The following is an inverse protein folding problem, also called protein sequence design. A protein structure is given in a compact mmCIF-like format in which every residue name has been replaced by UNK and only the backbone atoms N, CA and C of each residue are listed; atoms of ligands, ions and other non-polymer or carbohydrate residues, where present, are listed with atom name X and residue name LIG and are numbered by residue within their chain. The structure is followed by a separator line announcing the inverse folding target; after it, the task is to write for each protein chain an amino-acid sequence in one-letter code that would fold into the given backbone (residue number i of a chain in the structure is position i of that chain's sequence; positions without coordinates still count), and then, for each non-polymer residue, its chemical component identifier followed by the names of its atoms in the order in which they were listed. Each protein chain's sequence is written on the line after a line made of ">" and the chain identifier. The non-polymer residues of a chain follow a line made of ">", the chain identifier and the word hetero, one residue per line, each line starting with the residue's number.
data_IF_445129757363
#
_entry.id   IF_445129757363
#
_cell.length_a   1.000
_cell.length_b   1.000
_cell.length_c   1.000
_cell.angle_alpha   90.00
_cell.angle_beta   90.00
_cell.angle_gamma   90.00
#
_symmetry.space_group_name_H-M   'P 1'
#
loop_
_entity.id
_entity.type
_entity.pdbx_description
1 polymer ?
#
# COMPACT_ATOMS: atom_id res chain seq x y z
N UNK A 1 3.10 43.59 5.82
CA UNK A 1 4.09 41.90 5.87
C UNK A 1 3.71 40.74 6.92
N UNK A 2 2.77 39.53 6.20
CA UNK A 2 2.34 38.78 6.85
C UNK A 2 3.07 37.20 6.69
N UNK A 3 3.74 36.45 7.60
CA UNK A 3 4.46 35.44 7.44
C UNK A 3 2.87 33.78 7.06
N UNK A 4 3.65 33.72 6.20
CA UNK A 4 3.44 32.56 5.41
C UNK A 4 3.52 31.56 6.04
N UNK A 5 2.79 30.94 6.76
CA UNK A 5 3.31 29.45 7.95
C UNK A 5 2.46 28.21 7.27
N UNK A 6 2.88 27.71 6.07
CA UNK A 6 2.17 26.12 5.75
C UNK A 6 3.46 25.57 6.26
N UNK A 7 2.95 25.25 7.69
CA UNK A 7 3.58 24.11 8.33
C UNK A 7 2.92 22.84 7.28
N UNK A 8 3.71 22.03 6.51
CA UNK A 8 3.99 20.82 5.79
C UNK A 8 4.27 19.76 7.04
N UNK A 9 3.29 19.03 6.92
CA UNK A 9 3.56 18.04 7.60
C UNK A 9 4.11 16.67 6.42
N UNK A 10 5.26 16.48 7.54
CA UNK A 10 6.34 15.87 6.61
C UNK A 10 6.00 14.57 7.13
N UNK A 11 5.55 13.88 5.10
CA UNK A 11 4.75 12.54 5.76
C UNK A 11 6.05 11.66 5.31
N UNK A 12 6.85 11.78 5.21
CA UNK A 12 8.34 11.45 4.36
C UNK A 12 8.78 10.35 5.04
N UNK A 13 8.11 9.83 5.87
CA UNK A 13 8.69 8.54 6.16
C UNK A 13 8.17 7.01 5.43
N UNK A 14 8.77 6.16 5.26
CA UNK A 14 8.65 4.45 4.57
C UNK A 14 7.56 3.87 5.00
N UNK A 15 7.00 4.13 4.20
CA UNK A 15 5.69 2.98 5.14
C UNK A 15 6.10 1.71 5.07
N UNK A 16 6.96 1.52 6.09
CA UNK A 16 7.37 -0.48 6.14
C UNK A 16 5.90 -0.92 6.96
N UNK A 17 5.63 -2.08 6.40
CA UNK A 17 4.68 -2.67 7.22
C UNK A 17 3.49 -2.79 6.50
N UNK A 18 2.80 -1.58 5.48
CA UNK A 18 1.35 -1.69 4.84
C UNK A 18 1.65 -2.78 3.74
N UNK A 19 0.30 -3.84 4.03
CA UNK A 19 0.31 -4.74 2.55
C UNK A 19 -0.24 -3.90 1.71
N UNK A 20 0.52 -3.96 0.30
CA UNK A 20 0.30 -3.07 -0.84
C UNK A 20 -1.21 -4.23 -1.50
N UNK A 21 -2.29 -3.48 -1.37
CA UNK A 21 -3.88 -4.37 -1.35
C UNK A 21 -3.63 -5.44 -0.21
N UNK A 22 -3.57 -5.35 1.07
CA UNK A 22 -3.60 -6.22 2.16
C UNK A 22 -4.76 -5.73 2.64
N UNK A 23 -5.51 -6.67 3.48
CA UNK A 23 -6.03 -6.44 5.12
C UNK A 23 -5.49 -5.76 5.95
N UNK A 24 -6.33 -4.13 6.15
CA UNK A 24 -5.54 -3.32 6.90
C UNK A 24 -5.80 -3.86 8.19
N UNK A 25 -5.06 -4.66 9.40
CA UNK A 25 -4.98 -5.10 10.78
C UNK A 25 -5.19 -3.96 11.87
N UNK A 26 -6.42 -4.01 12.62
CA UNK A 26 -7.08 -3.05 13.22
C UNK A 26 -6.82 -3.15 14.44
N UNK A 27 -6.46 -2.13 15.08
CA UNK A 27 -7.06 -1.50 16.91
C UNK A 27 -8.01 -0.68 17.16
N UNK A 28 -8.82 -0.99 18.23
CA UNK A 28 -9.65 -0.07 18.84
C UNK A 28 -9.21 0.11 20.10
N UNK A 29 -9.24 1.47 20.69
CA UNK A 29 -8.76 2.09 21.82
C UNK A 29 -9.67 3.07 22.31
N UNK A 30 -10.43 2.16 23.02
CA UNK A 30 -11.72 2.89 23.03
C UNK A 30 -12.41 2.07 24.73
N UNK A 31 -12.53 2.92 25.55
CA UNK A 31 -13.22 2.75 27.24
C UNK A 31 -14.81 2.34 27.44
N UNK A 32 -15.23 2.90 26.09
CA UNK A 32 -16.73 2.83 26.09
C UNK A 32 -17.13 1.75 25.58
N UNK A 33 -17.61 0.85 26.67
CA UNK A 33 -18.01 -0.64 25.49
C UNK A 33 -18.99 -0.73 24.62
N UNK A 34 -20.09 0.34 24.56
CA UNK A 34 -20.78 0.42 23.32
C UNK A 34 -19.68 0.95 22.27
N UNK A 35 -19.15 1.67 22.26
CA UNK A 35 -18.59 2.20 20.84
C UNK A 35 -18.06 1.12 20.51
N UNK A 36 -17.24 0.47 21.14
CA UNK A 36 -15.57 -0.58 21.25
C UNK A 36 -16.58 -1.66 19.86
N UNK A 37 -18.00 -1.73 20.46
CA UNK A 37 -18.75 -3.33 19.90
C UNK A 37 -18.93 -2.45 18.73
N UNK A 38 -19.42 -1.45 18.17
CA UNK A 38 -20.14 -0.79 17.26
C UNK A 38 -19.14 -0.57 16.45
N UNK A 39 -18.06 -0.12 16.44
CA UNK A 39 -16.75 0.06 15.38
C UNK A 39 -16.34 -1.60 15.27
N UNK A 40 -16.48 -2.19 16.08
CA UNK A 40 -15.86 -4.01 15.79
C UNK A 40 -17.09 -4.32 15.07
N UNK A 41 -18.58 -3.86 14.94
CA UNK A 41 -19.15 -4.03 13.45
C UNK A 41 -18.78 -3.60 12.34
N UNK A 42 -18.55 -2.36 12.29
CA UNK A 42 -18.32 -1.50 11.25
C UNK A 42 -16.95 -2.06 10.88
N UNK A 43 -15.89 -2.70 11.18
CA UNK A 43 -14.85 -3.37 10.70
C UNK A 43 -15.30 -4.35 9.91
N UNK A 44 -16.09 -5.34 10.80
CA UNK A 44 -16.43 -6.66 10.12
C UNK A 44 -16.95 -6.11 9.13
N UNK A 45 -17.71 -5.25 8.45
CA UNK A 45 -18.58 -4.94 7.61
C UNK A 45 -17.75 -4.53 6.45
N UNK A 46 -16.86 -4.00 6.71
CA UNK A 46 -16.11 -3.31 5.69
C UNK A 46 -14.76 -4.05 4.96
N UNK A 47 -14.54 -4.17 3.86
CA UNK A 47 -13.70 -5.42 3.15
C UNK A 47 -12.30 -4.67 3.26
N UNK A 48 -11.70 -5.85 3.44
CA UNK A 48 -10.25 -5.03 3.80
C UNK A 48 -9.67 -4.56 5.25
N UNK A 49 -10.35 -4.94 5.99
CA UNK A 49 -10.42 -4.28 7.61
C UNK A 49 -10.72 -6.23 7.87
N UNK A 50 -9.85 -5.79 9.02
CA UNK A 50 -9.67 -7.18 9.94
C UNK A 50 -9.42 -6.68 11.23
N UNK A 51 -10.23 -6.75 12.60
CA UNK A 51 -10.75 -6.39 13.35
C UNK A 51 -9.57 -7.21 14.74
N UNK A 52 -8.64 -7.09 15.18
CA UNK A 52 -7.44 -7.63 15.64
C UNK A 52 -7.48 -7.69 17.23
N UNK A 53 -7.75 -6.33 17.89
CA UNK A 53 -7.89 -6.32 20.02
C UNK A 53 -8.54 -4.89 19.80
N UNK A 54 -9.07 -4.73 21.37
CA UNK A 54 -9.37 -3.67 21.74
C UNK A 54 -8.41 -3.50 23.09
N UNK A 55 -8.19 -2.21 24.11
CA UNK A 55 -7.81 -2.43 24.78
C UNK A 55 -8.23 -0.72 25.63
N UNK A 56 -8.47 -0.38 26.35
CA UNK A 56 -8.59 0.43 27.02
C UNK A 56 -8.17 1.86 27.74
N UNK A 57 -6.78 1.48 27.45
CA UNK A 57 -5.79 2.04 28.26
C UNK A 57 -4.88 2.37 26.88
N UNK A 58 -3.60 3.48 26.71
CA UNK A 58 -2.78 3.86 25.92
C UNK A 58 -1.51 2.92 26.54
N UNK A 59 -1.66 2.42 27.68
CA UNK A 59 -0.33 1.74 27.84
C UNK A 59 -0.23 0.10 27.19
N UNK A 60 -1.05 -0.12 26.86
CA UNK A 60 -1.35 -1.45 26.16
C UNK A 60 -1.17 -1.13 24.52
N UNK A 61 -1.41 -0.14 23.88
CA UNK A 61 -0.95 0.06 22.84
C UNK A 61 -0.29 -0.40 21.78
N UNK A 62 1.13 -0.43 22.35
CA UNK A 62 2.29 -0.71 22.08
C UNK A 62 2.52 -1.89 21.90
N UNK A 63 1.83 -2.97 22.74
CA UNK A 63 1.83 -4.38 22.68
C UNK A 63 1.43 -4.86 22.24
N UNK A 64 0.40 -4.32 21.72
CA UNK A 64 -0.96 -4.51 20.65
C UNK A 64 -0.38 -4.43 18.97
N UNK A 65 -0.19 -3.10 19.07
CA UNK A 65 0.67 -2.81 17.76
C UNK A 65 1.86 -3.93 16.99
N UNK A 66 2.35 -4.02 18.11
CA UNK A 66 3.77 -4.77 17.89
C UNK A 66 3.45 -6.44 17.56
N UNK A 67 2.23 -6.94 18.50
CA UNK A 67 1.93 -8.30 18.10
C UNK A 67 0.90 -8.60 17.24
N UNK A 68 0.27 -7.64 16.89
CA UNK A 68 -0.67 -7.73 15.63
C UNK A 68 -0.19 -7.23 14.80
N UNK A 69 0.85 -6.15 14.60
CA UNK A 69 0.94 -6.01 13.40
C UNK A 69 0.24 -5.08 12.89
N UNK A 70 -0.41 -4.62 13.72
CA UNK A 70 -1.35 -3.26 13.52
C UNK A 70 -1.15 -2.25 12.84
N UNK A 71 -1.84 -1.99 11.66
CA UNK A 71 -1.49 -0.61 10.51
C UNK A 71 -2.47 0.39 11.09
N UNK A 72 -3.45 0.04 11.23
CA UNK A 72 -4.43 0.90 11.99
C UNK A 72 -5.40 0.98 13.00
N UNK A 73 -5.50 2.02 14.00
CA UNK A 73 -5.92 2.39 15.08
C UNK A 73 -6.65 3.74 14.83
N UNK A 74 -8.01 2.85 15.50
CA UNK A 74 -9.24 3.72 16.02
C UNK A 74 -8.54 4.16 17.48
N UNK A 75 -8.82 5.17 18.24
CA UNK A 75 -8.30 6.08 19.18
C UNK A 75 -9.14 6.96 19.58
N UNK A 76 -9.98 6.40 20.66
CA UNK A 76 -10.39 7.79 21.81
C UNK A 76 -9.79 8.72 22.04
N UNK A 77 -9.65 10.14 21.32
CA UNK A 77 -9.10 11.26 21.93
C UNK A 77 -9.18 11.38 23.10
N UNK A 78 -9.52 11.10 24.10
CA UNK A 78 -9.31 11.41 25.32
C UNK A 78 -8.12 10.38 25.65
N UNK A 79 -7.93 9.70 25.73
CA UNK A 79 -6.96 8.32 25.38
C UNK A 79 -5.79 8.48 24.73
N UNK A 80 -5.68 9.22 23.97
CA UNK A 80 -4.69 9.39 22.94
C UNK A 80 -3.42 9.78 24.18
N UNK A 81 -2.07 9.28 23.84
CA UNK A 81 -1.03 9.14 24.34
C UNK A 81 0.10 9.53 23.25
N UNK A 82 0.64 10.72 22.92
CA UNK A 82 1.83 10.92 21.90
C UNK A 82 3.48 10.20 22.13
N UNK A 83 3.20 10.29 23.55
CA UNK A 83 4.23 9.38 24.14
C UNK A 83 4.45 8.36 23.75
N UNK A 84 3.51 6.75 22.93
CA UNK A 84 3.35 6.06 22.71
C UNK A 84 3.50 6.18 21.33
N UNK A 85 2.95 6.98 20.64
CA UNK A 85 3.12 7.17 18.86
C UNK A 85 5.10 7.55 18.70
N UNK A 86 5.44 8.19 19.53
CA UNK A 86 6.63 8.26 19.54
C UNK A 86 7.58 7.10 19.70
N UNK A 87 7.08 6.24 20.87
CA UNK A 87 7.82 4.89 20.96
C UNK A 87 7.52 3.69 19.54
N UNK A 88 6.16 3.88 18.94
CA UNK A 88 5.87 3.28 17.81
C UNK A 88 7.06 3.83 16.85
N UNK A 89 7.15 4.71 16.72
CA UNK A 89 8.04 5.23 15.48
C UNK A 89 9.22 5.02 15.92
N UNK A 90 9.65 5.10 17.13
CA UNK A 90 11.28 4.57 17.40
C UNK A 90 11.59 3.34 17.39
N UNK A 91 10.70 2.66 17.40
CA UNK A 91 10.54 0.87 17.52
C UNK A 91 10.14 0.18 15.73
N UNK A 92 9.83 1.50 14.63
CA UNK A 92 10.21 1.36 13.37
C UNK A 92 8.48 1.09 13.08
N UNK A 93 7.07 1.37 14.08
CA UNK A 93 5.95 1.16 13.69
C UNK A 93 5.27 2.33 13.17
N UNK A 94 4.79 2.52 12.00
CA UNK A 94 4.20 4.00 11.51
C UNK A 94 2.38 3.42 11.32
N UNK A 95 1.63 3.34 12.72
CA UNK A 95 0.11 3.17 12.48
C UNK A 95 -0.59 4.47 12.01
N UNK A 96 -1.46 4.15 11.16
CA UNK A 96 -2.65 5.10 10.46
C UNK A 96 -3.17 5.10 11.71
N UNK A 97 -3.70 6.14 12.42
CA UNK A 97 -3.99 6.33 13.63
C UNK A 97 -5.64 7.59 13.36
N UNK A 98 -6.78 7.53 13.05
CA UNK A 98 -8.31 7.43 12.84
C UNK A 98 -8.73 8.13 14.80
N UNK A 99 -8.67 9.31 14.93
CA UNK A 99 -9.56 10.14 16.23
C UNK A 99 -10.96 9.56 16.56
N UNK A 100 -11.31 9.19 17.62
CA UNK A 100 -12.67 9.49 17.76
C UNK A 100 -12.46 10.39 18.86
N UNK A 101 -13.67 11.93 18.60
CA UNK A 101 -13.97 12.47 18.84
C UNK A 101 -15.16 13.44 19.00
N UNK A 102 -15.54 14.28 19.95
CA UNK A 102 -16.63 15.14 20.01
C UNK A 102 -16.15 16.19 19.21
N UNK A 103 -17.10 17.01 18.38
CA UNK A 103 -16.50 17.94 18.02
C UNK A 103 -15.88 19.71 18.73
N UNK A 104 -16.02 19.13 19.84
CA UNK A 104 -15.67 20.09 20.90
C UNK A 104 -14.36 20.05 21.26
N UNK A 105 -14.17 18.27 21.45
CA UNK A 105 -12.79 17.96 21.89
C UNK A 105 -11.57 18.01 20.49
N UNK A 106 -12.39 17.92 19.65
CA UNK A 106 -11.23 17.84 18.21
C UNK A 106 -11.06 19.88 17.90
N UNK A 107 -11.58 19.95 18.23
CA UNK A 107 -11.18 21.73 18.13
C UNK A 107 -9.72 22.11 19.24
N UNK A 108 -10.12 21.55 20.23
CA UNK A 108 -8.90 22.06 21.45
C UNK A 108 -7.72 20.97 21.09
N UNK A 109 -7.61 19.95 20.11
CA UNK A 109 -6.26 19.00 20.58
C UNK A 109 -5.84 18.65 19.16
N UNK A 110 -6.18 19.66 18.14
CA UNK A 110 -6.08 19.56 16.31
C UNK A 110 -4.65 19.89 16.32
N UNK A 111 -3.94 20.63 16.85
CA UNK A 111 -2.64 21.54 16.88
C UNK A 111 -1.66 20.82 17.47
N UNK A 112 -1.83 19.34 17.75
CA UNK A 112 -0.29 18.78 18.20
C UNK A 112 -0.39 17.37 17.55
N UNK A 113 -0.90 16.74 16.92
CA UNK A 113 -1.15 15.43 16.87
C UNK A 113 -1.30 14.71 15.24
N UNK A 114 -0.14 13.86 15.12
CA UNK A 114 -0.26 13.02 13.57
C UNK A 114 -1.09 12.28 13.42
N UNK A 115 -2.52 12.59 13.30
CA UNK A 115 -3.81 11.95 13.06
C UNK A 115 -4.14 12.04 11.48
N UNK A 116 -4.52 10.77 10.58
CA UNK A 116 -5.38 10.66 9.69
C UNK A 116 -6.18 11.34 9.42
N UNK A 117 -7.23 11.50 10.29
CA UNK A 117 -9.21 11.47 10.52
C UNK A 117 -9.51 11.79 11.65
N UNK A 118 -10.65 12.40 11.88
CA UNK A 118 -11.24 12.17 13.02
C UNK A 118 -12.71 11.60 12.91
N UNK A 119 -13.41 10.88 13.11
CA UNK A 119 -14.48 10.34 13.82
C UNK A 119 -15.31 10.87 14.86
N UNK A 120 -16.13 11.70 14.30
CA UNK A 120 -17.45 12.12 15.35
C UNK A 120 -17.83 11.81 15.69
N UNK A 121 -18.23 11.84 17.38
CA UNK A 121 -19.33 11.01 17.62
C UNK A 121 -20.92 11.86 17.38
N UNK A 122 -22.29 11.75 17.32
CA UNK A 122 -22.49 10.22 17.30
C UNK A 122 -21.53 9.43 16.24
N UNK A 123 -21.03 8.35 16.51
CA UNK A 123 -20.80 7.26 15.21
C UNK A 123 -21.72 6.51 14.66
N UNK A 124 -21.92 7.07 12.94
CA UNK A 124 -22.59 6.46 11.93
C UNK A 124 -21.46 5.78 10.80
N UNK A 125 -21.90 4.04 10.39
CA UNK A 125 -21.51 3.96 9.44
C UNK A 125 -21.25 4.88 8.03
N UNK A 126 -21.72 5.63 7.78
CA UNK A 126 -21.58 6.01 6.33
C UNK A 126 -20.75 7.01 6.76
N UNK A 127 -20.29 7.71 8.15
CA UNK A 127 -19.14 8.32 7.65
C UNK A 127 -17.83 7.51 8.43
N UNK A 128 -18.05 6.27 8.87
CA UNK A 128 -16.87 5.85 9.28
C UNK A 128 -16.59 4.90 7.84
N UNK A 129 -17.76 4.60 6.70
CA UNK A 129 -17.25 4.15 5.65
C UNK A 129 -16.62 5.35 4.94
N UNK A 130 -17.13 6.50 4.83
CA UNK A 130 -16.58 7.39 3.77
C UNK A 130 -14.83 7.97 4.45
N UNK A 131 -14.70 7.80 5.34
CA UNK A 131 -13.36 7.65 6.14
C UNK A 131 -12.35 6.94 5.79
N UNK A 132 -12.63 5.50 5.49
CA UNK A 132 -11.89 4.33 5.04
C UNK A 132 -12.17 4.73 3.56
N UNK A 133 -12.99 4.88 2.58
CA UNK A 133 -12.65 5.74 1.12
C UNK A 133 -11.50 6.65 1.50
N UNK A 134 -11.73 7.50 1.80
CA UNK A 134 -10.48 8.51 2.01
C UNK A 134 -9.18 8.20 2.29
N UNK A 135 -9.35 6.82 3.18
CA UNK A 135 -7.94 6.18 3.52
C UNK A 135 -7.74 5.43 2.47
N UNK A 136 -7.86 4.67 1.98
CA UNK A 136 -8.08 4.06 0.54
C UNK A 136 -7.25 4.60 -0.58
N UNK A 137 -8.08 6.02 -0.81
CA UNK A 137 -7.57 6.79 -1.35
C UNK A 137 -6.36 7.54 -1.18
N UNK A 138 -6.18 7.63 -0.15
CA UNK A 138 -4.45 8.11 0.37
C UNK A 138 -3.62 7.08 0.25
N UNK A 139 -3.76 5.62 0.97
CA UNK A 139 -3.07 4.61 0.95
C UNK A 139 -2.94 4.56 -0.82
N UNK A 140 -3.47 4.62 -1.61
CA UNK A 140 -3.17 4.16 -3.54
C UNK A 140 -2.53 5.72 -3.75
N UNK A 141 -2.83 6.35 -3.65
CA UNK A 141 -2.11 7.90 -4.20
C UNK A 141 -0.53 7.97 -3.56
N UNK A 142 -0.45 7.87 -2.28
CA UNK A 142 1.20 7.52 -1.79
C UNK A 142 1.53 6.24 -1.87
N UNK A 143 1.12 4.91 -2.33
CA UNK A 143 1.54 3.82 -3.49
C UNK A 143 2.19 4.24 -4.33
N UNK A 144 1.27 5.13 -5.02
CA UNK A 144 1.81 5.72 -6.31
C UNK A 144 2.95 6.53 -5.95
N UNK A 145 2.88 7.89 -5.12
CA UNK A 145 4.03 8.40 -5.43
C UNK A 145 5.21 7.60 -4.93
N UNK A 146 5.23 6.56 -3.93
CA UNK A 146 6.51 5.51 -3.50
C UNK A 146 7.11 5.59 -4.25
N UNK A 147 6.53 4.82 -5.81
CA UNK A 147 6.44 3.90 -6.47
C UNK A 147 6.78 5.03 -7.58
N UNK A 148 6.79 6.27 -8.11
CA UNK A 148 7.26 7.03 -8.38
C UNK A 148 8.75 7.68 -8.01
N UNK A 149 9.27 7.49 -6.63
CA UNK A 149 10.27 7.94 -5.95
C UNK A 149 11.25 6.60 -6.22
N UNK A 150 10.62 5.69 -5.82
CA UNK A 150 11.96 4.68 -5.88
C UNK A 150 11.54 3.35 -7.06
N UNK A 151 12.01 3.89 -8.22
CA UNK A 151 12.16 3.90 -9.60
C UNK A 151 12.72 2.39 -9.78
N UNK A 152 12.94 1.59 -8.96
CA UNK A 152 13.56 0.38 -8.34
C UNK A 152 13.53 -0.84 -7.84
N UNK A 153 13.45 -1.90 -8.08
CA UNK A 153 13.09 -3.05 -7.17
C UNK A 153 14.72 -3.80 -6.80
N UNK A 154 14.70 -4.75 -5.75
CA UNK A 154 15.74 -5.35 -5.06
C UNK A 154 15.39 -6.48 -5.55
N UNK A 155 16.17 -7.65 -6.80
CA UNK A 155 16.17 -8.65 -6.79
C UNK A 155 17.41 -9.28 -6.00
N UNK A 156 16.60 -10.53 -5.28
CA UNK A 156 17.46 -11.85 -4.58
C UNK A 156 17.88 -12.74 -5.83
N UNK A 157 18.94 -12.60 -6.04
CA UNK A 157 19.83 -14.09 -7.24
C UNK A 157 20.86 -14.56 -6.42
N UNK A 158 20.56 -15.91 -6.15
CA UNK A 158 21.67 -16.59 -5.92
C UNK A 158 21.94 -16.16 -4.56
N UNK A 159 22.98 -15.83 -4.77
CA UNK A 159 23.62 -15.24 -2.99
C UNK A 159 23.63 -13.72 -2.80
N UNK A 160 23.36 -13.00 -3.98
CA UNK A 160 23.17 -11.39 -3.70
C UNK A 160 21.70 -10.95 -4.36
N UNK A 161 21.96 -9.18 -3.78
CA UNK A 161 20.54 -8.74 -3.76
C UNK A 161 20.99 -7.71 -5.01
N UNK A 162 20.26 -7.72 -6.37
CA UNK A 162 20.66 -6.92 -7.16
C UNK A 162 19.59 -5.62 -7.79
N UNK A 163 20.19 -4.50 -7.37
CA UNK A 163 19.13 -3.15 -7.72
C UNK A 163 18.60 -3.35 -8.97
N UNK A 164 17.64 -2.87 -9.60
CA UNK A 164 17.39 -3.18 -11.19
C UNK A 164 16.49 -1.94 -11.16
N UNK A 165 16.46 -0.89 -11.53
CA UNK A 165 15.54 0.43 -11.98
C UNK A 165 14.40 -0.49 -12.90
N UNK A 166 12.91 0.13 -12.76
CA UNK A 166 12.28 -0.07 -13.65
C UNK A 166 12.12 -0.29 -14.80
N UNK A 167 12.44 1.21 -15.45
CA UNK A 167 12.92 1.39 -16.59
C UNK A 167 13.52 1.19 -17.30
N UNK A 168 14.40 0.00 -16.79
CA UNK A 168 15.78 -1.04 -17.57
C UNK A 168 14.85 -2.03 -17.16
N UNK A 169 14.01 -2.74 -16.85
CA UNK A 169 13.22 -4.37 -16.83
C UNK A 169 12.34 -4.13 -18.33
N UNK A 170 12.81 -5.01 -19.38
CA UNK A 170 12.08 -4.87 -20.43
C UNK A 170 10.86 -5.99 -20.33
N UNK A 171 11.10 -7.03 -19.72
CA UNK A 171 9.91 -7.89 -19.77
C UNK A 171 10.35 -9.80 -19.01
N UNK A 172 9.75 -9.98 -17.94
CA UNK A 172 10.01 -11.09 -16.93
C UNK A 172 9.33 -12.28 -17.89
N UNK A 173 10.21 -13.27 -17.56
CA UNK A 173 9.65 -14.65 -18.07
C UNK A 173 9.50 -15.36 -16.70
N UNK A 174 8.05 -16.33 -16.95
CA UNK A 174 8.09 -17.30 -15.65
C UNK A 174 8.38 -18.73 -16.04
N UNK A 175 9.41 -19.15 -15.34
CA UNK A 175 9.98 -20.59 -15.81
C UNK A 175 9.30 -21.50 -14.42
N UNK A 176 8.57 -21.97 -14.01
CA UNK A 176 8.12 -22.78 -13.31
C UNK A 176 7.96 -22.45 -11.95
N UNK A 177 9.21 -22.43 -10.99
CA UNK A 177 9.20 -21.63 -9.43
C UNK A 177 10.34 -20.46 -9.67
N UNK A 178 10.97 -20.09 -10.72
CA UNK A 178 11.79 -19.08 -11.17
C UNK A 178 11.23 -18.13 -12.25
N UNK A 179 11.52 -16.59 -11.63
CA UNK A 179 11.20 -15.78 -12.83
C UNK A 179 12.11 -15.49 -13.54
N UNK A 180 12.68 -14.73 -14.70
CA UNK A 180 13.70 -14.64 -15.09
C UNK A 180 13.47 -12.89 -15.79
N UNK A 181 14.02 -12.08 -15.11
CA UNK A 181 13.78 -10.72 -15.85
C UNK A 181 14.97 -9.87 -16.67
N UNK A 182 14.44 -9.93 -17.49
CA UNK A 182 15.40 -9.16 -19.05
C UNK A 182 15.29 -7.79 -18.86
N UNK A 183 16.65 -7.39 -18.77
CA UNK A 183 16.91 -5.97 -18.34
C UNK A 183 17.66 -5.51 -19.44
N UNK A 184 17.69 -3.95 -19.45
CA UNK A 184 18.15 -3.57 -21.25
C UNK A 184 19.80 -3.51 -20.38
N UNK A 185 20.46 -3.72 -21.76
CA UNK A 185 21.97 -3.76 -21.50
C UNK A 185 22.74 -5.50 -20.99
N UNK A 186 21.90 -6.28 -20.87
CA UNK A 186 22.46 -7.01 -19.94
C UNK A 186 21.75 -8.21 -20.87
N UNK A 187 22.75 -8.89 -21.25
CA UNK A 187 23.09 -10.49 -22.35
C UNK A 187 21.91 -11.43 -21.41
N UNK A 188 22.13 -11.78 -20.05
CA UNK A 188 21.61 -12.85 -19.40
C UNK A 188 20.74 -12.13 -18.56
N UNK A 189 19.56 -12.77 -18.15
CA UNK A 189 18.41 -12.34 -17.62
C UNK A 189 18.58 -12.49 -15.86
N UNK A 190 18.42 -11.54 -15.27
CA UNK A 190 18.72 -11.91 -13.79
C UNK A 190 17.31 -12.78 -13.08
N UNK A 191 17.85 -13.84 -12.38
CA UNK A 191 16.70 -15.40 -12.04
C UNK A 191 16.52 -14.80 -10.82
N UNK A 192 15.75 -15.00 -10.31
CA UNK A 192 14.83 -14.76 -9.05
C UNK A 192 14.15 -16.25 -8.28
N UNK A 193 14.08 -16.66 -7.06
CA UNK A 193 13.00 -17.88 -6.74
C UNK A 193 12.08 -16.80 -6.29
N UNK A 194 11.31 -16.49 -7.54
CA UNK A 194 9.93 -15.75 -7.28
C UNK A 194 9.50 -16.65 -8.40
N UNK A 195 7.85 -17.30 -7.76
CA UNK A 195 6.82 -17.21 -9.37
C UNK A 195 6.65 -15.56 -9.85
N UNK A 196 6.08 -16.00 -11.09
CA UNK A 196 5.33 -14.75 -11.85
C UNK A 196 4.85 -14.01 -10.87
N UNK A 197 3.44 -14.08 -10.79
CA UNK A 197 2.95 -14.07 -9.89
C UNK A 197 3.08 -13.07 -8.65
N UNK A 198 4.05 -13.57 -7.61
CA UNK A 198 4.24 -13.33 -6.51
C UNK A 198 5.40 -11.93 -6.78
N UNK A 199 5.99 -12.19 -7.91
CA UNK A 199 7.09 -11.26 -8.61
C UNK A 199 6.00 -10.14 -9.29
N UNK A 200 5.20 -10.07 -10.24
CA UNK A 200 4.40 -9.25 -10.57
C UNK A 200 3.63 -8.14 -9.22
N UNK A 201 3.49 -8.66 -8.19
CA UNK A 201 3.01 -7.48 -6.95
C UNK A 201 4.42 -6.63 -6.98
N UNK A 202 5.45 -6.83 -6.99
CA UNK A 202 6.81 -5.71 -7.20
C UNK A 202 6.52 -4.88 -7.89
N UNK A 203 6.33 -5.13 -8.84
CA UNK A 203 6.49 -4.40 -10.54
C UNK A 203 4.93 -3.15 -10.25
N UNK A 204 5.32 -1.94 -10.70
CA UNK A 204 4.31 -1.07 -10.63
C UNK A 204 3.14 -1.32 -11.93
N UNK A 205 1.75 -1.55 -11.72
CA UNK A 205 0.98 -1.52 -12.84
C UNK A 205 0.54 -0.87 -13.72
N UNK A 206 1.11 0.37 -13.37
CA UNK A 206 1.02 1.40 -14.40
C UNK A 206 2.08 0.98 -15.35
N UNK A 207 3.02 0.38 -14.89
CA UNK A 207 4.28 0.38 -16.05
C UNK A 207 4.38 -1.57 -16.92
N UNK A 208 3.98 -2.14 -15.96
CA UNK A 208 3.80 -3.36 -16.05
C UNK A 208 2.77 -4.60 -16.25
N UNK A 209 1.96 -5.26 -17.41
CA UNK A 209 1.16 -5.58 -17.54
C UNK A 209 1.43 -7.11 -17.46
N UNK A 210 0.84 -7.94 -17.09
CA UNK A 210 1.02 -9.57 -17.43
C UNK A 210 -0.12 -9.79 -18.58
N UNK A 211 0.21 -10.10 -19.78
CA UNK A 211 -0.08 -10.86 -21.16
C UNK A 211 -0.03 -12.72 -21.65
N UNK A 212 0.31 -12.95 -20.57
CA UNK A 212 0.25 -14.15 -20.76
C UNK A 212 0.59 -15.05 -19.01
N UNK A 213 0.37 -16.30 -19.21
CA UNK A 213 1.13 -17.55 -17.68
C UNK A 213 2.35 -17.69 -17.30
N UNK A 214 3.05 -16.90 -18.66
CA UNK A 214 4.74 -16.81 -18.39
C UNK A 214 5.24 -16.04 -18.51
N UNK A 215 3.84 -14.54 -19.08
CA UNK A 215 5.11 -13.27 -19.22
C UNK A 215 4.21 -11.92 -18.81
N UNK A 216 5.34 -11.49 -18.18
CA UNK A 216 4.72 -9.79 -17.67
C UNK A 216 5.87 -8.74 -18.72
N UNK A 217 5.27 -7.70 -19.13
CA UNK A 217 5.81 -7.11 -20.18
C UNK A 217 6.25 -5.56 -19.44
N UNK A 218 7.10 -5.01 -19.85
CA UNK A 218 6.52 -3.69 -19.33
C UNK A 218 6.39 -2.70 -20.99
N UNK A 219 5.36 -1.73 -20.33
CA UNK A 219 4.11 -1.19 -21.53
C UNK A 219 5.41 -0.23 -22.49
N UNK A 220 6.66 0.34 -21.41
CA UNK A 220 7.43 1.36 -22.03
C UNK A 220 8.39 1.00 -23.31
N UNK A 221 8.61 -0.63 -23.10
CA UNK A 221 9.24 -1.33 -23.97
C UNK A 221 9.08 -1.98 -24.76
N UNK A 222 7.45 -1.88 -25.41
CA UNK A 222 6.69 -2.29 -26.40
C UNK A 222 7.19 -1.92 -27.76
N UNK A 223 7.61 -2.54 -28.74
CA UNK A 223 8.34 -1.35 -30.12
C UNK A 223 6.77 -1.71 -30.78
N UNK A 224 6.17 -2.75 -30.76
CA UNK A 224 4.66 -3.12 -31.58
C UNK A 224 4.09 -4.16 -31.43
N UNK A 225 2.87 -4.53 -31.53
CA UNK A 225 1.91 -5.72 -31.17
C UNK A 225 1.34 -5.72 -32.94
N UNK A 226 1.50 -6.97 -33.08
CA UNK A 226 0.91 -7.70 -34.17
C UNK A 226 0.27 -8.84 -33.97
N UNK A 227 -0.91 -9.28 -34.49
CA UNK A 227 -1.33 -10.68 -34.24
C UNK A 227 -1.59 -11.63 -33.06
N UNK A 228 -1.69 -10.74 -32.43
CA UNK A 228 -1.82 -10.81 -30.56
C UNK A 228 -0.04 -11.33 -30.48
N UNK A 229 0.66 -10.81 -30.80
CA UNK A 229 1.97 -11.23 -30.34
C UNK A 229 2.95 -9.37 -29.93
N UNK A 230 3.29 -9.37 -28.69
CA UNK A 230 3.58 -8.31 -28.38
C UNK A 230 5.70 -8.74 -28.89
N UNK A 231 6.19 -7.47 -29.56
CA UNK A 231 7.71 -7.08 -29.62
C UNK A 231 8.33 -6.52 -28.75
N UNK A 232 9.47 -6.89 -28.66
CA UNK A 232 10.06 -6.14 -27.75
C UNK A 232 11.46 -6.88 -28.16
N UNK A 233 12.62 -5.86 -28.99
CA UNK A 233 13.75 -5.98 -29.34
C UNK A 233 13.45 -7.16 -30.35
N UNK A 234 14.35 -8.29 -30.04
CA UNK A 234 14.32 -9.65 -30.35
C UNK A 234 13.58 -10.30 -30.20
N UNK A 235 12.54 -10.21 -29.07
CA UNK A 235 11.79 -10.75 -28.51
C UNK A 235 10.40 -10.91 -28.78
N UNK A 236 9.52 -12.08 -29.01
CA UNK A 236 8.60 -11.79 -29.60
C UNK A 236 7.52 -12.82 -28.44
N UNK A 237 6.11 -12.11 -27.93
CA UNK A 237 5.99 -12.67 -26.17
C UNK A 237 4.09 -12.70 -27.40
N UNK A 238 3.49 -13.93 -27.09
CA UNK A 238 2.32 -14.24 -27.42
C UNK A 238 1.58 -13.18 -26.11
N UNK A 239 0.37 -12.74 -26.54
CA UNK A 239 -0.76 -12.16 -25.39
C UNK A 239 -1.75 -13.91 -25.69
N UNK A 240 -1.82 -14.33 -24.41
CA UNK A 240 -2.91 -15.42 -23.98
C UNK A 240 -4.47 -14.82 -23.94
N UNK A 241 -5.24 -15.79 -24.16
CA UNK A 241 -6.96 -15.73 -24.66
C UNK A 241 -7.10 -14.65 -23.33
N UNK A 242 -6.67 -15.33 -21.99
CA UNK A 242 -6.94 -15.44 -20.64
C UNK A 242 -7.06 -13.61 -20.47
N UNK A 243 -5.99 -12.64 -21.23
CA UNK A 243 -5.24 -11.89 -20.68
C UNK A 243 -5.51 -10.60 -22.24
N UNK A 244 -6.07 -10.92 -23.32
CA UNK A 244 -6.60 -10.25 -23.95
C UNK A 244 -7.06 -8.59 -23.79
N UNK A 245 -8.47 -9.19 -23.13
CA UNK A 245 -9.42 -8.05 -23.19
C UNK A 245 -8.71 -7.00 -22.27
N UNK A 246 -7.81 -7.45 -21.03
CA UNK A 246 -7.49 -6.22 -20.27
C UNK A 246 -6.09 -5.69 -20.98
N UNK A 247 -5.53 -6.23 -21.69
CA UNK A 247 -4.54 -5.64 -22.27
C UNK A 247 -4.71 -4.52 -23.13
N UNK A 248 -5.86 -5.20 -24.40
CA UNK A 248 -6.67 -4.22 -25.29
C UNK A 248 -7.50 -2.90 -24.53
N UNK A 249 -7.58 -3.31 -23.39
CA UNK A 249 -8.64 -1.49 -23.09
C UNK A 249 -7.55 -1.23 -22.44
N UNK A 250 -6.49 -1.39 -21.97
CA UNK A 250 -5.13 -0.71 -21.32
C UNK A 250 -3.95 0.54 -22.57
N UNK A 251 -4.13 -0.41 -23.85
CA UNK A 251 -3.94 0.39 -25.36
C UNK A 251 -4.45 0.96 -25.54
N UNK A 252 -6.31 0.86 -26.15
CA UNK A 252 -7.36 1.97 -26.62
C UNK A 252 -7.12 2.73 -25.98
N UNK A 253 -7.06 2.99 -24.31
CA UNK A 253 -7.08 3.98 -23.26
C UNK A 253 -5.55 4.87 -23.60
N UNK A 254 -4.60 5.10 -24.50
CA UNK A 254 -3.22 5.19 -24.74
C UNK A 254 -3.26 6.09 -25.61
N UNK A 255 -4.18 5.20 -26.69
CA UNK A 255 -4.53 5.81 -28.36
C UNK A 255 -5.21 6.84 -28.82
#
# INVERSE_FOLDING_TARGET
>A
MAPSSTSGLDWHHPMRGFPMMGVLNCIVVEDNNKQSALLKDYIAKTPNLSFSAKCESASDVYQLVTQYRANLIFWDIRLLDNRIMVRLKEAGYYPIVICIADKQEQEEKVTEMDVFSYLNRPLSFERFLSTMNKLRDYLSTTIYIHHRNNRFVFIKSEYKIIKVRFEDILFCEGMKDYTQIHVRGKVEPILTLNNLKSFSIKLPSEEFIRVHRSFIVSLNHIDSIARNEIYIGKKIIPIGDSFKDDFYQIIEWNS
#
